data_IF_475219683906
#
_entry.id   IF_475219683906
#
_cell.length_a   1.000
_cell.length_b   1.000
_cell.length_c   1.000
_cell.angle_alpha   90.00
_cell.angle_beta   90.00
_cell.angle_gamma   90.00
#
_symmetry.space_group_name_H-M   'P 1'
#
loop_
_entity.id
_entity.type
_entity.pdbx_description
1 polymer ?
#
# COMPACT_ATOMS: atom_id res chain seq x y z
N UNK A 1 12.44 -24.03 32.59
CA UNK A 1 11.86 -23.19 31.82
C UNK A 1 10.54 -22.36 31.54
N UNK A 2 10.13 -23.20 33.26
CA UNK A 2 8.72 -22.67 33.64
C UNK A 2 8.50 -21.46 34.16
N UNK A 3 9.84 -20.82 35.26
CA UNK A 3 9.82 -19.45 35.65
C UNK A 3 9.92 -18.19 34.86
N UNK A 4 10.49 -18.43 33.76
CA UNK A 4 10.65 -17.56 32.65
C UNK A 4 9.51 -17.27 31.61
N UNK A 5 8.40 -18.40 32.02
CA UNK A 5 7.28 -17.82 30.94
C UNK A 5 6.46 -17.05 32.09
N UNK A 6 6.41 -17.22 33.46
CA UNK A 6 5.54 -16.17 34.22
C UNK A 6 5.97 -15.33 34.48
N UNK A 7 7.64 -14.87 34.12
CA UNK A 7 7.76 -13.16 34.11
C UNK A 7 7.58 -12.29 33.36
N UNK A 8 7.13 -13.00 31.80
CA UNK A 8 6.82 -12.43 30.75
C UNK A 8 5.93 -12.05 30.63
N UNK A 9 4.78 -12.74 30.97
CA UNK A 9 3.67 -12.82 30.96
C UNK A 9 3.03 -11.38 32.03
N UNK A 10 3.67 -11.14 32.48
CA UNK A 10 3.64 -9.58 33.78
C UNK A 10 3.98 -8.48 32.79
N UNK A 11 5.03 -8.56 32.37
CA UNK A 11 5.36 -7.80 30.98
C UNK A 11 4.56 -7.19 30.50
N UNK A 12 4.16 -8.08 29.66
CA UNK A 12 3.34 -7.56 28.46
C UNK A 12 1.80 -6.84 29.11
N UNK A 13 1.48 -7.82 30.07
CA UNK A 13 0.16 -7.31 30.45
C UNK A 13 0.41 -5.74 31.43
N UNK A 14 1.32 -5.38 31.94
CA UNK A 14 1.48 -4.51 32.77
C UNK A 14 2.00 -2.97 31.55
N UNK A 15 2.36 -3.65 30.44
CA UNK A 15 2.82 -2.31 29.56
C UNK A 15 1.45 -2.18 28.46
N UNK A 16 0.17 -3.37 28.47
CA UNK A 16 -0.76 -2.89 27.69
C UNK A 16 -1.76 -2.46 28.65
N UNK A 17 -1.81 -2.75 29.76
CA UNK A 17 -2.84 -1.98 30.97
C UNK A 17 -2.78 -0.67 31.07
N UNK A 18 -1.04 -0.18 31.03
CA UNK A 18 -0.75 1.03 31.68
C UNK A 18 -0.40 1.88 30.40
N UNK A 19 -0.20 1.29 28.95
CA UNK A 19 -0.57 2.52 27.81
C UNK A 19 -1.39 2.39 27.08
N UNK A 20 -2.10 1.53 27.11
CA UNK A 20 -3.34 1.03 26.18
C UNK A 20 -2.52 1.31 24.67
N UNK A 21 -2.20 1.01 24.02
CA UNK A 21 -1.98 1.13 22.83
C UNK A 21 -2.53 0.41 22.08
N UNK A 22 -3.37 0.83 20.61
CA UNK A 22 -4.24 -0.46 19.70
C UNK A 22 -3.16 0.34 18.45
N UNK A 23 -3.80 -0.70 17.36
CA UNK A 23 -3.02 -0.20 16.09
C UNK A 23 -4.18 -0.62 14.97
N UNK A 24 -4.73 0.21 14.41
CA UNK A 24 -5.96 0.18 13.65
C UNK A 24 -4.72 0.64 12.50
N UNK A 25 -5.16 -0.02 11.14
CA UNK A 25 -4.63 -0.21 9.59
C UNK A 25 -5.86 -0.30 8.79
N UNK A 26 -5.42 -0.57 7.49
CA UNK A 26 -6.31 -0.50 6.45
C UNK A 26 -5.63 -1.88 5.62
N UNK A 27 -6.87 -2.18 4.89
CA UNK A 27 -6.55 -2.93 3.49
C UNK A 27 -7.04 -2.46 2.00
N UNK A 28 -7.14 -2.64 0.76
CA UNK A 28 -7.25 -2.41 0.11
C UNK A 28 -7.57 -1.39 -0.42
N UNK A 29 -6.67 -0.43 -0.10
CA UNK A 29 -5.93 1.01 -0.47
C UNK A 29 -6.22 0.83 -2.32
N UNK A 30 -5.47 0.01 -2.72
CA UNK A 30 -5.38 0.13 -4.31
C UNK A 30 -6.74 -0.24 -4.93
N UNK A 31 -7.64 -1.14 -3.90
CA UNK A 31 -9.30 -1.50 -4.76
C UNK A 31 -9.83 -0.10 -4.34
N UNK A 32 -9.65 0.23 -3.66
CA UNK A 32 -10.38 2.18 -3.41
C UNK A 32 -9.80 2.77 -4.47
N UNK A 33 -8.77 3.07 -4.83
CA UNK A 33 -8.21 3.97 -6.09
C UNK A 33 -8.80 3.44 -7.52
N UNK A 34 -8.79 1.98 -7.31
CA UNK A 34 -9.37 0.62 -9.08
C UNK A 34 -10.47 1.54 -8.72
N UNK A 35 -11.57 1.34 -8.19
CA UNK A 35 -13.12 2.13 -7.75
C UNK A 35 -13.40 2.81 -7.99
N UNK A 36 -12.72 3.71 -7.72
CA UNK A 36 -12.36 5.62 -7.87
C UNK A 36 -11.99 5.66 -9.32
N UNK A 37 -11.49 4.99 -10.06
CA UNK A 37 -11.00 5.12 -11.50
C UNK A 37 -9.66 6.61 -11.22
N UNK A 38 -8.66 6.00 -9.94
CA UNK A 38 -7.90 6.90 -9.54
C UNK A 38 -6.75 5.98 -9.65
N UNK A 39 -5.13 6.21 -11.02
CA UNK A 39 -4.43 5.82 -10.93
C UNK A 39 -2.93 5.86 -9.52
N UNK A 40 -2.79 5.11 -9.12
CA UNK A 40 -2.40 5.05 -7.91
C UNK A 40 -1.44 6.07 -7.11
N UNK A 41 -0.61 6.98 -7.72
CA UNK A 41 0.44 7.71 -7.93
C UNK A 41 -0.33 9.11 -8.22
N UNK A 42 -1.79 9.04 -8.78
CA UNK A 42 -1.98 10.43 -9.44
C UNK A 42 -2.10 11.18 -8.28
N UNK A 43 -3.24 12.79 -8.72
CA UNK A 43 -3.01 13.69 -8.06
C UNK A 43 -4.13 13.27 -6.86
N UNK A 44 -5.10 12.77 -7.68
CA UNK A 44 -6.55 12.46 -6.81
C UNK A 44 -6.40 11.10 -6.00
N UNK A 45 -5.62 10.05 -6.12
CA UNK A 45 -5.17 9.33 -4.98
C UNK A 45 -3.98 9.84 -4.37
N UNK A 46 -3.28 10.63 -4.36
CA UNK A 46 -2.59 11.09 -3.13
C UNK A 46 -3.05 12.13 -2.22
N UNK A 47 -4.62 13.01 -3.24
CA UNK A 47 -5.15 14.08 -1.85
C UNK A 47 -6.48 12.88 -1.25
N UNK A 48 -7.04 11.52 -1.70
CA UNK A 48 -8.07 10.70 -1.22
C UNK A 48 -6.78 9.83 -0.32
N UNK A 49 -5.78 9.55 -0.51
CA UNK A 49 -4.84 8.92 0.75
C UNK A 49 -4.58 9.63 1.69
N UNK A 50 -4.17 11.12 1.72
CA UNK A 50 -4.49 12.18 2.88
C UNK A 50 -6.01 11.85 3.53
N UNK A 51 -7.13 12.05 2.95
CA UNK A 51 -8.10 12.31 3.77
C UNK A 51 -8.56 11.00 4.32
N UNK A 52 -8.13 10.03 3.93
CA UNK A 52 -8.82 8.38 4.45
C UNK A 52 -7.86 8.08 5.09
N UNK A 53 -6.54 8.92 5.81
CA UNK A 53 -6.12 8.72 6.75
C UNK A 53 -6.08 9.92 8.06
N UNK A 54 -6.09 10.68 7.54
CA UNK A 54 -6.74 12.05 8.45
C UNK A 54 -7.92 11.57 8.98
N UNK A 55 -9.27 10.71 8.31
CA UNK A 55 -10.41 10.29 8.88
C UNK A 55 -10.33 9.54 9.56
N UNK A 56 -9.90 8.34 9.73
CA UNK A 56 -9.33 7.31 10.32
C UNK A 56 -8.82 7.96 11.82
N UNK A 57 -7.10 8.70 11.73
CA UNK A 57 -7.01 9.15 12.96
C UNK A 57 -7.97 10.03 13.98
N UNK A 58 -8.51 11.19 13.37
CA UNK A 58 -10.04 11.83 13.87
C UNK A 58 -10.76 11.27 14.46
N UNK A 59 -11.10 9.90 13.70
CA UNK A 59 -11.97 8.97 14.48
C UNK A 59 -11.85 8.01 15.64
N UNK A 60 -10.56 7.53 15.16
CA UNK A 60 -9.79 6.86 16.19
C UNK A 60 -9.93 7.90 17.86
N UNK A 61 -8.90 9.44 17.68
CA UNK A 61 -8.87 9.84 18.86
C UNK A 61 -10.33 10.28 19.36
N UNK A 62 -11.45 10.36 18.57
CA UNK A 62 -12.65 11.20 18.90
C UNK A 62 -13.05 9.60 20.01
N UNK A 63 -12.98 8.48 19.45
CA UNK A 63 -13.56 7.33 20.32
C UNK A 63 -12.67 6.76 20.84
N UNK A 64 -11.58 7.50 21.28
CA UNK A 64 -10.20 6.99 22.03
C UNK A 64 -10.45 8.03 23.55
N UNK A 65 -11.03 9.88 23.26
CA UNK A 65 -11.91 10.53 23.88
C UNK A 65 -12.63 9.65 24.28
N UNK A 66 -13.76 9.49 23.79
CA UNK A 66 -15.13 9.41 24.39
C UNK A 66 -15.20 8.02 25.31
N UNK A 67 -13.64 7.28 24.99
CA UNK A 67 -13.58 5.81 26.13
C UNK A 67 -13.02 6.61 26.94
N UNK A 68 -12.36 7.47 27.44
CA UNK A 68 -11.69 8.42 28.03
C UNK A 68 -12.53 8.82 29.41
N UNK A 69 -13.32 9.78 28.45
CA UNK A 69 -14.90 10.24 29.17
C UNK A 69 -15.36 8.99 30.18
N UNK A 70 -15.77 7.67 29.77
CA UNK A 70 -16.74 6.95 30.22
C UNK A 70 -15.23 6.44 31.28
N UNK A 71 -14.06 5.67 31.57
CA UNK A 71 -13.49 4.83 31.85
C UNK A 71 -11.92 5.85 32.44
N UNK A 72 -11.65 7.02 32.31
CA UNK A 72 -10.61 7.65 32.58
C UNK A 72 -9.61 7.56 31.60
N UNK A 73 -8.31 8.36 31.26
CA UNK A 73 -7.59 8.51 30.79
C UNK A 73 -6.51 6.71 31.07
N UNK A 74 -5.44 6.59 29.90
CA UNK A 74 -4.64 5.61 30.16
C UNK A 74 -3.62 6.25 31.17
N UNK A 75 -3.51 5.06 31.96
CA UNK A 75 -1.96 5.89 33.28
C UNK A 75 -1.07 6.50 32.88
N UNK A 76 -0.97 6.83 31.67
CA UNK A 76 0.24 7.46 31.57
C UNK A 76 0.13 8.84 30.46
N UNK A 77 -1.05 9.20 30.71
CA UNK A 77 -1.57 10.23 29.91
C UNK A 77 -1.12 11.47 29.99
N UNK A 78 -0.83 12.13 31.38
CA UNK A 78 -0.60 13.29 31.80
C UNK A 78 1.26 12.86 31.49
N UNK A 79 1.41 14.20 31.06
CA UNK A 79 2.70 14.64 30.71
C UNK A 79 3.57 13.91 29.23
N UNK A 80 1.93 12.78 28.40
CA UNK A 80 2.25 13.03 27.35
C UNK A 80 1.96 13.93 26.24
N UNK A 81 2.45 13.76 24.97
CA UNK A 81 2.45 15.00 23.75
C UNK A 81 1.07 15.55 23.82
N UNK A 82 0.05 14.29 23.58
CA UNK A 82 -1.59 14.78 23.65
C UNK A 82 -1.83 15.24 24.51
N UNK A 83 -1.59 15.36 25.98
CA UNK A 83 -2.34 16.35 27.01
C UNK A 83 -1.93 17.47 27.23
N UNK A 84 -0.32 17.53 26.06
CA UNK A 84 -0.25 19.24 25.63
C UNK A 84 -1.19 20.06 24.71
N UNK A 85 -2.10 18.91 23.81
CA UNK A 85 -3.03 19.55 22.70
C UNK A 85 -1.69 18.99 21.23
N UNK A 86 -1.19 18.22 21.45
CA UNK A 86 0.51 18.14 20.39
C UNK A 86 -0.20 16.74 19.97
N UNK A 87 -0.81 16.56 18.75
CA UNK A 87 -1.58 15.37 17.95
C UNK A 87 0.05 15.18 16.83
N UNK A 88 -0.16 14.19 16.17
CA UNK A 88 0.33 13.26 15.12
C UNK A 88 0.55 14.41 14.18
N UNK A 89 -0.12 15.26 13.55
CA UNK A 89 0.51 15.71 12.23
C UNK A 89 1.06 17.29 13.09
N UNK A 90 0.81 17.63 13.93
CA UNK A 90 1.45 18.67 14.84
C UNK A 90 3.65 18.31 14.90
N UNK A 91 3.36 17.27 15.33
CA UNK A 91 5.27 16.70 15.35
C UNK A 91 5.68 16.45 14.00
N UNK A 92 4.66 16.62 13.12
CA UNK A 92 5.63 16.89 11.31
C UNK A 92 5.32 18.35 10.66
N UNK A 93 4.82 19.01 11.84
CA UNK A 93 4.81 20.79 11.08
C UNK A 93 3.82 20.77 10.13
N UNK A 94 2.68 19.83 10.10
CA UNK A 94 1.75 19.31 9.16
C UNK A 94 0.40 19.93 9.26
N UNK A 95 -0.33 21.17 8.52
CA UNK A 95 -1.42 21.58 9.12
C UNK A 95 -2.40 20.68 8.20
N UNK A 96 -3.61 19.98 8.86
CA UNK A 96 -4.19 18.87 8.26
C UNK A 96 -5.63 19.93 7.23
N UNK A 97 -6.21 18.80 6.37
CA UNK A 97 -7.10 19.68 6.17
C UNK A 97 -8.44 20.56 7.08
N UNK A 98 -9.57 20.49 6.30
CA UNK A 98 -10.07 21.18 6.80
C UNK A 98 -11.87 20.43 6.84
N UNK A 99 -11.59 19.26 6.57
CA UNK A 99 -12.76 18.08 6.52
C UNK A 99 -12.81 17.06 7.86
N UNK A 100 -12.68 18.16 9.02
CA UNK A 100 -12.77 17.38 10.01
C UNK A 100 -12.17 18.75 11.12
N UNK A 101 -13.27 18.75 12.29
CA UNK A 101 -12.62 19.73 13.26
C UNK A 101 -12.14 19.16 14.40
N UNK A 102 -10.49 19.45 14.25
CA UNK A 102 -9.33 19.51 14.80
C UNK A 102 -9.30 20.66 16.18
N UNK A 103 -9.51 21.43 16.12
CA UNK A 103 -9.95 22.77 17.41
C UNK A 103 -10.81 21.82 18.22
N UNK A 104 -11.98 21.59 18.27
CA UNK A 104 -13.15 21.06 19.04
C UNK A 104 -13.03 19.80 19.42
N UNK A 105 -12.17 18.63 18.47
CA UNK A 105 -11.06 17.60 19.26
C UNK A 105 -10.12 17.89 20.01
N UNK A 106 -9.15 18.75 19.91
CA UNK A 106 -8.27 19.16 20.88
C UNK A 106 -8.62 19.46 22.16
N UNK A 107 -9.77 20.10 22.16
CA UNK A 107 -10.69 20.93 23.01
C UNK A 107 -11.09 19.69 24.54
N UNK A 108 -11.83 18.70 23.46
CA UNK A 108 -12.07 17.10 24.32
C UNK A 108 -10.81 16.50 24.77
N UNK A 109 -10.01 16.69 23.88
CA UNK A 109 -8.66 15.61 24.37
C UNK A 109 -8.56 16.17 25.80
N UNK A 110 -7.71 17.34 25.61
CA UNK A 110 -7.43 18.30 26.65
C UNK A 110 -8.35 18.70 27.75
N UNK A 111 -10.04 18.44 27.74
CA UNK A 111 -10.45 18.06 29.02
C UNK A 111 -10.90 16.78 29.39
N UNK A 112 -10.58 15.46 28.82
CA UNK A 112 -11.04 14.66 28.82
C UNK A 112 -9.61 13.22 29.05
N UNK A 113 -9.19 13.70 28.24
CA UNK A 113 -7.87 12.91 28.00
C UNK A 113 -8.28 11.72 27.24
N UNK A 114 -7.52 10.56 26.92
CA UNK A 114 -7.51 9.40 25.87
C UNK A 114 -7.39 8.62 26.35
N UNK A 115 -8.01 7.22 25.96
CA UNK A 115 -8.27 6.07 26.71
C UNK A 115 -6.84 5.11 26.07
N UNK A 116 -5.92 5.60 24.78
CA UNK A 116 -5.28 5.08 24.29
C UNK A 116 -3.84 5.87 24.03
N UNK A 117 -2.81 5.50 24.37
CA UNK A 117 -1.23 6.17 23.91
C UNK A 117 -1.08 6.45 22.66
N UNK A 118 -1.69 5.24 21.94
CA UNK A 118 -1.42 5.02 20.12
C UNK A 118 -2.32 4.41 19.76
N UNK A 119 -2.80 4.43 18.58
CA UNK A 119 -4.14 4.41 17.56
C UNK A 119 -4.12 3.81 16.13
N UNK A 120 -3.00 4.47 14.99
CA UNK A 120 -2.68 4.20 13.75
C UNK A 120 -1.81 3.46 13.49
N UNK A 121 -1.47 2.33 12.84
CA UNK A 121 -0.40 1.49 12.66
C UNK A 121 -1.12 0.58 11.41
N UNK A 122 -0.49 1.06 9.62
CA UNK A 122 -0.56 0.11 8.79
C UNK A 122 -0.02 -0.74 8.56
N UNK A 123 -0.41 -1.95 9.02
CA UNK A 123 -0.03 -3.63 9.46
C UNK A 123 -0.01 -4.72 7.63
N UNK A 124 0.89 -5.68 7.64
CA UNK A 124 0.48 -6.31 6.43
C UNK A 124 -0.76 -6.83 6.66
N UNK A 125 -1.59 -7.50 5.97
CA UNK A 125 -2.87 -8.02 5.98
C UNK A 125 -3.02 -9.40 5.02
N UNK A 126 -1.67 -9.62 4.82
CA UNK A 126 -1.86 -10.95 4.33
C UNK A 126 -3.19 -11.74 3.99
N UNK A 127 -3.04 -12.64 5.00
CA UNK A 127 -4.31 -13.33 5.11
C UNK A 127 -6.00 -12.74 5.19
N UNK A 128 -5.78 -11.55 5.95
CA UNK A 128 -6.95 -11.08 6.02
C UNK A 128 -7.43 -10.60 4.61
N UNK A 129 -6.51 -9.83 3.72
CA UNK A 129 -7.14 -9.06 2.64
C UNK A 129 -7.64 -10.05 1.53
N UNK A 130 -6.49 -11.40 1.83
CA UNK A 130 -6.82 -12.55 1.00
C UNK A 130 -8.29 -13.20 1.48
N UNK A 131 -8.75 -13.27 2.98
CA UNK A 131 -10.28 -13.30 2.99
C UNK A 131 -11.52 -12.65 2.54
N UNK A 132 -10.83 -11.34 2.73
CA UNK A 132 -12.19 -10.37 2.10
C UNK A 132 -11.99 -10.20 0.82
N UNK A 133 -10.90 -10.49 0.00
CA UNK A 133 -10.93 -10.49 -1.64
C UNK A 133 -10.53 -9.29 -1.91
N UNK A 134 -9.58 -8.53 -0.83
CA UNK A 134 -8.88 -6.93 -1.04
C UNK A 134 -6.94 -7.45 -1.05
N UNK A 135 -6.52 -6.34 -2.08
CA UNK A 135 -5.09 -6.38 -1.91
C UNK A 135 -4.55 -5.42 -0.65
N UNK A 136 -3.71 -6.00 -0.48
CA UNK A 136 -2.57 -6.13 0.92
C UNK A 136 -2.81 -4.56 1.49
N UNK A 137 -2.62 -4.42 2.27
CA UNK A 137 -2.35 -2.95 3.24
C UNK A 137 -2.58 -1.45 2.60
N UNK A 138 -1.38 -0.59 2.40
CA UNK A 138 -1.38 0.16 1.68
C UNK A 138 -0.58 0.07 0.17
N UNK A 139 -0.21 -1.41 -0.30
CA UNK A 139 0.77 -1.75 -1.15
C UNK A 139 -0.06 -0.95 -3.01
N UNK A 140 0.24 -0.72 -3.76
CA UNK A 140 -0.10 -0.75 -5.38
C UNK A 140 -0.25 -2.72 -5.48
N UNK A 141 -0.95 -2.87 -6.36
CA UNK A 141 -1.20 -4.09 -7.14
C UNK A 141 0.56 -4.18 -7.35
N UNK A 142 0.98 -5.88 -6.58
CA UNK A 142 2.20 -6.40 -7.20
C UNK A 142 2.01 -7.02 -8.77
N UNK A 143 1.17 -7.46 -9.13
CA UNK A 143 0.80 -7.83 -10.35
C UNK A 143 -0.51 -8.28 -10.92
N UNK A 144 -1.28 -7.93 -11.56
CA UNK A 144 -2.88 -8.33 -12.19
C UNK A 144 -3.26 -10.16 -12.50
N UNK A 145 -1.90 -10.90 -12.49
CA UNK A 145 -1.92 -12.09 -11.81
C UNK A 145 -1.38 -12.91 -10.78
N UNK A 146 -2.15 -13.60 -10.08
CA UNK A 146 -1.79 -14.51 -8.77
C UNK A 146 -2.00 -15.85 -9.43
N UNK A 147 -1.13 -16.81 -8.86
CA UNK A 147 -1.21 -17.82 -8.65
C UNK A 147 -1.63 -18.85 -7.56
N UNK A 148 -3.23 -19.22 -7.46
CA UNK A 148 -3.20 -19.66 -6.25
C UNK A 148 -3.03 -21.63 -6.60
N UNK A 149 -2.36 -22.09 -5.49
CA UNK A 149 -2.25 -23.20 -5.15
C UNK A 149 -3.06 -24.31 -4.78
N UNK A 150 -3.68 -24.79 -5.11
CA UNK A 150 -4.87 -25.61 -4.50
C UNK A 150 -4.42 -27.30 -4.47
N UNK A 151 -5.18 -27.63 -3.52
CA UNK A 151 -4.65 -29.33 -3.92
C UNK A 151 -4.45 -30.23 -4.87
N UNK A 152 -5.38 -29.75 -6.00
CA UNK A 152 -5.72 -30.36 -7.48
C UNK A 152 -4.86 -29.40 -8.22
N UNK A 153 -4.26 -28.90 -8.41
CA UNK A 153 -3.42 -27.90 -9.00
C UNK A 153 -3.08 -26.33 -8.76
N UNK A 154 -2.42 -25.50 -10.05
CA UNK A 154 -2.18 -24.22 -9.80
C UNK A 154 -3.31 -23.66 -10.64
N UNK A 155 -4.06 -22.53 -10.48
CA UNK A 155 -4.95 -21.92 -10.38
C UNK A 155 -4.30 -20.36 -10.94
N UNK A 156 -4.55 -19.74 -12.38
CA UNK A 156 -4.37 -19.10 -12.14
C UNK A 156 -5.66 -17.33 -12.52
N UNK A 157 -5.02 -16.80 -11.21
CA UNK A 157 -6.63 -15.85 -11.00
C UNK A 157 -6.10 -14.51 -11.17
N UNK A 158 -6.58 -13.69 -12.26
CA UNK A 158 -6.70 -12.36 -12.48
C UNK A 158 -7.12 -11.33 -11.74
N UNK A 159 -6.61 -10.15 -11.50
CA UNK A 159 -7.18 -9.13 -11.26
C UNK A 159 -8.92 -8.80 -11.30
N UNK A 160 -9.16 -8.83 -10.01
CA UNK A 160 -10.75 -8.82 -10.83
C UNK A 160 -11.78 -7.65 -11.06
N UNK A 161 -10.93 -7.05 -11.10
CA UNK A 161 -11.42 -5.22 -11.42
C UNK A 161 -10.66 -5.28 -12.90
N UNK A 162 -9.68 -5.44 -13.05
CA UNK A 162 -9.38 -5.78 -14.57
C UNK A 162 -10.00 -6.67 -15.38
N UNK A 163 -10.26 -7.71 -14.55
CA UNK A 163 -11.22 -8.73 -15.41
C UNK A 163 -12.61 -8.11 -16.19
N UNK A 164 -13.29 -7.28 -14.88
CA UNK A 164 -14.50 -6.77 -15.11
C UNK A 164 -14.09 -5.78 -16.51
N UNK A 165 -13.48 -5.16 -16.08
CA UNK A 165 -12.88 -4.12 -17.21
C UNK A 165 -12.91 -4.51 -18.61
N UNK A 166 -12.19 -5.22 -18.71
CA UNK A 166 -11.94 -5.81 -19.64
C UNK A 166 -12.83 -6.54 -20.77
N UNK A 167 -13.93 -6.83 -20.01
CA UNK A 167 -14.97 -8.02 -20.13
C UNK A 167 -15.96 -6.72 -20.53
N UNK A 168 -15.79 -5.73 -19.56
CA UNK A 168 -16.79 -4.33 -20.56
C UNK A 168 -17.03 -3.60 -21.58
N UNK A 169 -15.36 -4.10 -21.78
CA UNK A 169 -14.55 -3.15 -23.20
C UNK A 169 -14.37 -4.18 -24.30
N UNK A 170 -15.31 -5.38 -23.73
CA UNK A 170 -15.08 -6.55 -24.95
C UNK A 170 -13.72 -6.97 -25.44
N UNK A 171 -12.18 -6.94 -24.55
CA UNK A 171 -11.56 -7.23 -24.45
C UNK A 171 -10.81 -8.07 -24.31
N UNK A 172 -12.01 -8.90 -23.83
CA UNK A 172 -11.40 -10.17 -22.85
C UNK A 172 -11.84 -11.65 -23.82
N UNK A 173 -10.15 -11.54 -24.39
CA UNK A 173 -10.30 -13.28 -25.23
C UNK A 173 -9.16 -14.02 -24.42
N UNK A 174 -9.06 -14.83 -25.18
CA UNK A 174 -8.32 -16.25 -24.55
C UNK A 174 -6.65 -15.50 -25.36
N UNK A 175 -6.50 -14.77 -26.02
CA UNK A 175 -5.33 -14.21 -26.80
C UNK A 175 -5.00 -12.92 -25.83
N UNK A 176 -5.91 -12.10 -25.01
CA UNK A 176 -5.70 -11.02 -23.90
C UNK A 176 -5.38 -12.01 -23.04
N UNK A 177 -5.56 -12.78 -22.56
CA UNK A 177 -5.49 -13.59 -21.42
C UNK A 177 -3.90 -14.47 -21.25
N UNK A 178 -3.78 -15.17 -22.31
CA UNK A 178 -2.17 -15.49 -22.71
C UNK A 178 -1.23 -14.30 -22.71
N UNK A 179 -1.21 -13.18 -23.33
CA UNK A 179 -0.75 -11.78 -23.68
C UNK A 179 -0.05 -11.45 -21.98
N UNK A 180 -1.47 -10.92 -21.19
CA UNK A 180 -1.45 -10.52 -20.25
C UNK A 180 -0.18 -11.60 -18.71
N UNK A 181 -0.28 -12.82 -18.83
CA UNK A 181 0.51 -13.95 -18.50
C UNK A 181 2.00 -13.66 -19.17
N UNK A 182 1.84 -14.06 -20.32
CA UNK A 182 3.36 -13.32 -21.23
C UNK A 182 4.03 -12.24 -20.84
N UNK A 183 3.59 -11.22 -20.13
CA UNK A 183 3.24 -10.21 -19.89
C UNK A 183 3.70 -10.12 -18.57
N UNK A 184 3.12 -11.13 -17.30
CA UNK A 184 3.45 -11.44 -16.02
C UNK A 184 2.95 -10.24 -15.44
N UNK A 185 1.46 -10.33 -15.90
CA UNK A 185 0.57 -9.48 -15.24
C UNK A 185 0.36 -8.09 -15.21
N UNK A 186 1.51 -7.43 -16.63
CA UNK A 186 1.46 -6.50 -16.79
C UNK A 186 0.50 -5.80 -17.94
N UNK A 187 -0.27 -4.90 -17.80
CA UNK A 187 -1.44 -4.12 -19.23
C UNK A 187 -0.21 -3.36 -20.31
N UNK A 188 0.94 -3.04 -19.59
CA UNK A 188 1.29 -1.59 -20.64
C UNK A 188 1.68 -1.86 -22.06
N UNK A 189 1.97 -3.33 -22.11
CA UNK A 189 2.61 -3.58 -23.65
C UNK A 189 1.71 -3.84 -24.53
N UNK A 190 0.07 -3.80 -23.91
CA UNK A 190 -1.52 -4.64 -25.01
C UNK A 190 -1.30 -3.04 -25.35
N UNK A 191 -1.52 -3.17 -26.66
CA UNK A 191 -1.74 -2.10 -27.62
C UNK A 191 -3.19 -1.64 -27.83
N UNK A 192 -4.01 -2.99 -27.65
CA UNK A 192 -5.40 -2.85 -27.55
C UNK A 192 -5.96 -2.44 -26.36
N UNK A 193 -5.63 -2.35 -25.34
CA UNK A 193 -5.93 -1.83 -23.86
C UNK A 193 -5.64 -0.65 -23.87
N UNK A 194 -6.79 0.76 -23.62
CA UNK A 194 -6.78 1.73 -23.66
C UNK A 194 -5.87 2.40 -22.63
N UNK A 195 -5.30 3.72 -22.94
CA UNK A 195 -4.20 4.41 -21.79
C UNK A 195 -4.74 4.53 -20.40
N UNK A 196 -6.17 4.98 -20.18
CA UNK A 196 -6.69 4.75 -19.15
C UNK A 196 -6.63 4.06 -18.40
N UNK A 197 -7.26 2.54 -19.15
CA UNK A 197 -7.15 1.36 -18.28
C UNK A 197 -5.59 0.86 -18.03
N UNK A 198 -4.55 1.19 -18.58
CA UNK A 198 -3.20 0.61 -18.35
C UNK A 198 -2.80 1.74 -17.18
N UNK A 199 -2.91 3.27 -17.13
CA UNK A 199 -2.71 3.62 -16.24
C UNK A 199 -3.57 3.35 -14.86
N UNK A 200 -4.66 3.20 -14.64
CA UNK A 200 -5.46 2.69 -14.04
C UNK A 200 -4.69 0.81 -13.12
N UNK A 201 -4.29 0.38 -14.48
CA UNK A 201 -3.78 -1.04 -13.41
C UNK A 201 -2.34 -1.20 -13.48
N UNK A 202 -1.68 -0.09 -13.70
CA UNK A 202 0.14 -0.30 -13.49
C UNK A 202 0.40 -0.89 -12.24
N UNK A 203 1.12 -1.87 -12.33
CA UNK A 203 1.62 -2.42 -10.98
C UNK A 203 3.24 -1.99 -10.53
N UNK A 204 3.45 -1.97 -9.20
CA UNK A 204 4.02 -1.72 -8.23
C UNK A 204 5.57 -1.41 -8.94
N UNK A 205 5.71 -2.43 -10.35
CA UNK A 205 7.22 -2.41 -10.45
C UNK A 205 7.22 -1.36 -11.54
N UNK A 206 5.80 -0.46 -12.33
CA UNK A 206 5.90 0.84 -13.22
C UNK A 206 5.66 1.66 -12.47
N UNK A 207 5.38 1.90 -10.78
CA UNK A 207 4.74 3.06 -10.48
C UNK A 207 6.28 3.43 -9.84
N UNK A 208 6.71 4.62 -9.56
CA UNK A 208 7.83 5.41 -9.52
C UNK A 208 7.88 5.10 -7.71
N UNK A 209 8.99 4.65 -7.47
CA UNK A 209 8.83 4.34 -5.87
C UNK A 209 9.12 5.35 -5.06
N UNK A 210 9.72 6.69 -5.70
CA UNK A 210 9.53 8.10 -5.11
C UNK A 210 8.71 8.47 -4.60
N UNK A 211 7.28 8.01 -5.49
CA UNK A 211 5.89 8.47 -5.27
C UNK A 211 5.44 7.42 -4.73
N UNK A 212 5.45 6.11 -4.45
CA UNK A 212 5.12 5.46 -3.12
C UNK A 212 5.46 5.87 -1.66
N UNK A 213 6.57 6.49 -1.55
CA UNK A 213 7.69 6.64 -0.81
C UNK A 213 7.10 8.60 -0.38
N UNK A 214 6.55 9.21 -0.79
CA UNK A 214 5.95 10.51 -0.97
C UNK A 214 4.36 9.79 -0.66
N UNK A 215 3.56 9.39 -1.29
CA UNK A 215 2.23 8.85 -0.82
C UNK A 215 2.61 8.26 1.02
N UNK A 216 3.55 7.54 1.15
CA UNK A 216 3.83 7.16 2.82
C UNK A 216 3.72 7.98 3.85
N UNK A 217 4.78 9.82 3.40
CA UNK A 217 4.84 10.56 3.64
C UNK A 217 3.80 11.64 4.32
N UNK A 218 3.34 11.64 3.22
CA UNK A 218 1.93 12.27 2.98
C UNK A 218 0.85 11.95 4.23
N UNK A 219 0.53 10.76 4.13
CA UNK A 219 -0.01 9.83 4.90
C UNK A 219 0.82 9.75 6.88
N UNK A 220 1.51 10.01 7.41
CA UNK A 220 2.24 9.99 8.05
C UNK A 220 1.91 10.76 9.05
N UNK A 221 1.60 12.08 8.41
CA UNK A 221 1.08 12.78 10.17
C UNK A 221 0.06 12.74 10.44
N UNK A 222 -0.80 12.03 10.09
CA UNK A 222 -1.88 10.88 10.82
C UNK A 222 -1.83 9.17 10.78
N UNK A 223 -0.26 9.42 10.91
CA UNK A 223 0.05 8.07 11.84
C UNK A 223 0.83 7.99 13.14
N UNK A 224 0.75 7.88 14.11
CA UNK A 224 1.11 7.59 15.38
C UNK A 224 2.16 7.05 16.06
N UNK A 225 1.80 5.16 15.24
CA UNK A 225 3.01 5.05 15.28
C UNK A 225 3.53 4.72 13.48
N UNK A 226 3.55 3.93 12.54
CA UNK A 226 4.82 3.92 11.61
C UNK A 226 3.63 2.59 10.49
N UNK A 227 4.20 2.84 9.48
CA UNK A 227 3.35 1.83 8.52
C UNK A 227 4.57 0.47 7.81
N UNK A 228 4.07 -0.37 8.13
CA UNK A 228 4.79 -1.35 6.92
C UNK A 228 5.00 -0.98 5.90
N UNK A 229 6.26 -0.70 5.37
CA UNK A 229 6.31 -0.19 4.03
C UNK A 229 6.93 -0.84 3.45
N UNK A 230 6.81 -1.63 1.99
CA UNK A 230 7.62 -2.33 1.05
C UNK A 230 8.01 -1.48 -0.01
N UNK A 231 9.29 -1.50 -0.21
CA UNK A 231 10.33 -1.35 -1.19
C UNK A 231 9.94 -2.15 -2.51
N UNK A 232 9.95 -1.71 -3.90
CA UNK A 232 10.01 -2.51 -5.00
C UNK A 232 11.01 -2.03 -6.36
N UNK A 233 12.07 -2.58 -6.07
CA UNK A 233 13.35 -2.24 -6.96
C UNK A 233 13.64 -3.96 -7.97
N UNK A 234 12.84 -3.37 -9.40
CA UNK A 234 13.36 -4.53 -10.09
C UNK A 234 14.34 -5.00 -10.73
N UNK A 235 15.09 -3.51 -10.76
CA UNK A 235 16.93 -3.74 -10.63
C UNK A 235 17.71 -2.86 -9.74
N UNK A 236 17.56 -3.55 -8.80
CA UNK A 236 18.77 -2.72 -7.75
C UNK A 236 19.56 -2.74 -7.76
N UNK A 237 20.49 -1.40 -7.79
CA UNK A 237 21.87 -1.15 -7.60
C UNK A 237 21.98 -0.27 -6.45
N UNK A 238 23.53 -0.22 -5.74
CA UNK A 238 23.76 0.76 -4.62
C UNK A 238 23.07 2.01 -4.41
N UNK A 239 23.38 2.72 -5.64
CA UNK A 239 23.10 4.36 -5.98
C UNK A 239 21.55 4.25 -5.81
N UNK A 240 20.83 3.14 -6.61
CA UNK A 240 19.41 3.31 -6.24
C UNK A 240 18.86 3.30 -5.13
N UNK A 241 19.49 1.82 -4.03
CA UNK A 241 18.86 1.91 -2.80
C UNK A 241 19.45 2.73 -2.05
N UNK A 242 20.69 3.39 -1.80
CA UNK A 242 20.94 4.30 -1.21
C UNK A 242 19.90 5.94 -1.27
N UNK A 243 19.82 6.33 -2.96
CA UNK A 243 18.92 7.25 -2.71
C UNK A 243 17.76 7.19 -2.11
N UNK A 244 17.28 6.05 -2.17
CA UNK A 244 15.50 5.43 -1.69
C UNK A 244 15.86 5.68 -0.36
N UNK A 245 16.79 5.29 0.64
CA UNK A 245 16.66 5.17 1.85
C UNK A 245 16.97 6.89 2.45
N UNK A 246 18.18 7.51 1.59
CA UNK A 246 17.57 8.86 2.19
C UNK A 246 16.43 10.20 1.61
N UNK A 247 15.96 9.58 0.70
CA UNK A 247 14.69 9.92 0.39
C UNK A 247 14.12 10.16 1.65
N UNK A 248 13.59 8.82 1.73
CA UNK A 248 12.46 8.24 2.77
C UNK A 248 12.92 9.00 4.21
N UNK A 249 14.18 9.01 4.80
CA UNK A 249 14.36 9.74 5.55
C UNK A 249 14.27 10.88 5.80
N UNK A 250 14.25 12.00 4.49
CA UNK A 250 14.50 13.02 4.48
C UNK A 250 13.22 14.04 4.70
N UNK A 251 12.34 13.10 3.75
CA UNK A 251 10.91 13.03 4.03
C UNK A 251 9.96 12.67 5.66
N UNK A 252 11.06 12.38 6.71
CA UNK A 252 10.88 12.06 7.82
C UNK A 252 10.34 10.61 8.40
N UNK A 253 9.75 9.88 7.32
CA UNK A 253 9.16 8.83 7.64
C UNK A 253 10.53 7.94 8.89
N UNK A 254 9.01 7.24 9.61
CA UNK A 254 9.56 6.74 10.61
C UNK A 254 9.80 5.29 10.32
N UNK A 255 9.79 4.28 9.09
CA UNK A 255 10.19 3.69 8.77
C UNK A 255 10.36 3.49 7.48
N UNK A 256 11.41 3.77 7.18
CA UNK A 256 11.89 3.70 5.17
C UNK A 256 11.86 2.90 4.80
N UNK A 257 11.90 1.44 5.37
CA UNK A 257 11.15 0.47 4.07
C UNK A 257 11.70 -1.00 5.36
N UNK A 258 10.40 -1.74 4.40
CA UNK A 258 10.19 -3.01 5.95
C UNK A 258 10.77 -4.30 4.66
N UNK A 259 10.85 -4.20 3.65
CA UNK A 259 11.14 -5.66 2.56
C UNK A 259 11.60 -4.53 1.21
N UNK A 260 12.44 -5.01 0.95
CA UNK A 260 13.28 -4.61 -0.34
C UNK A 260 12.73 -6.14 -1.16
N UNK A 261 11.90 -5.95 -2.24
CA UNK A 261 11.22 -6.53 -3.09
C UNK A 261 11.58 -6.63 -4.76
N UNK A 262 12.70 -7.40 -5.51
CA UNK A 262 13.86 -7.86 -6.60
C UNK A 262 12.83 -8.34 -7.23
N UNK A 263 12.91 -8.26 -8.87
CA UNK A 263 12.73 -9.38 -9.55
C UNK A 263 14.15 -10.23 -9.91
N UNK A 264 14.06 -11.03 -10.29
CA UNK A 264 15.00 -12.09 -11.21
C UNK A 264 15.34 -11.68 -12.48
N UNK A 265 17.38 -11.02 -12.47
CA UNK A 265 17.60 -10.97 -14.10
C UNK A 265 17.44 -11.72 -15.05
N UNK A 266 17.91 -12.80 -14.50
CA UNK A 266 17.16 -14.27 -16.10
C UNK A 266 15.99 -14.54 -15.15
N UNK A 267 15.12 -14.34 -16.70
CA UNK A 267 13.66 -14.65 -16.39
C UNK A 267 13.37 -15.44 -17.59
N UNK A 268 12.95 -16.82 -17.07
CA UNK A 268 12.69 -18.10 -18.16
C UNK A 268 10.78 -17.69 -17.90
N UNK A 269 10.55 -18.00 -19.72
CA UNK A 269 9.14 -17.35 -20.26
C UNK A 269 8.44 -18.73 -19.13
N UNK A 270 7.10 -18.25 -18.70
CA UNK A 270 5.91 -19.19 -18.11
C UNK A 270 5.70 -20.37 -18.98
N UNK A 271 5.98 -21.34 -18.64
CA UNK A 271 6.10 -23.06 -19.86
C UNK A 271 4.50 -23.03 -19.90
N UNK A 272 3.75 -22.33 -19.71
CA UNK A 272 2.36 -21.61 -19.99
C UNK A 272 1.78 -21.17 -21.02
N UNK A 273 2.94 -20.76 -21.98
CA UNK A 273 2.24 -20.05 -22.91
C UNK A 273 2.41 -20.79 -24.33
N UNK A 274 1.83 -20.80 -25.02
CA UNK A 274 2.19 -21.55 -26.45
C UNK A 274 3.25 -21.06 -27.30
N UNK A 275 4.04 -22.21 -27.13
CA UNK A 275 5.51 -21.74 -27.87
C UNK A 275 5.06 -21.01 -29.94
N UNK A 276 3.62 -21.33 -30.36
CA UNK A 276 3.29 -20.86 -31.47
C UNK A 276 3.52 -19.38 -31.52
N UNK A 277 2.94 -18.82 -30.73
CA UNK A 277 2.38 -17.90 -29.85
C UNK A 277 3.85 -16.63 -29.54
N UNK A 278 4.83 -17.23 -28.99
CA UNK A 278 6.41 -16.84 -28.81
C UNK A 278 6.63 -16.16 -30.68
N UNK A 279 6.63 -17.38 -31.37
CA UNK A 279 7.47 -17.23 -32.61
C UNK A 279 6.90 -16.18 -33.45
N UNK A 280 5.37 -15.70 -32.67
CA UNK A 280 4.76 -14.61 -33.73
C UNK A 280 5.19 -13.31 -33.57
N UNK A 281 6.13 -12.81 -32.37
CA UNK A 281 6.29 -11.48 -31.48
C UNK A 281 7.49 -11.16 -31.97
N UNK A 282 8.46 -12.07 -32.16
CA UNK A 282 9.84 -12.50 -32.25
C UNK A 282 9.81 -11.95 -34.09
N UNK A 283 9.29 -12.57 -35.10
CA UNK A 283 8.77 -12.15 -36.17
C UNK A 283 8.41 -10.86 -36.51
N UNK A 284 7.25 -10.22 -36.02
CA UNK A 284 6.65 -8.68 -35.99
C UNK A 284 8.13 -8.02 -35.47
N UNK A 285 8.80 -8.36 -34.65
CA UNK A 285 10.31 -7.33 -34.20
C UNK A 285 10.65 -7.35 -35.28
N UNK A 286 11.40 -8.53 -35.88
CA UNK A 286 12.80 -8.40 -36.80
C UNK A 286 12.07 -7.68 -38.39
N UNK A 287 10.55 -7.64 -38.46
CA UNK A 287 10.53 -6.92 -39.24
C UNK A 287 10.21 -5.26 -39.72
N UNK A 288 10.37 -4.81 -38.10
CA UNK A 288 10.24 -3.36 -37.66
C UNK A 288 11.57 -2.67 -38.17
N UNK A 289 12.97 -3.64 -38.10
CA UNK A 289 14.21 -2.68 -38.32
C UNK A 289 14.75 -3.01 -39.65
N UNK A 290 14.22 -3.77 -40.05
CA UNK A 290 14.42 -4.31 -41.96
C UNK A 290 14.00 -3.01 -43.02
N UNK A 291 12.80 -1.68 -41.43
CA UNK A 291 12.38 -1.11 -42.77
C UNK A 291 12.90 0.17 -42.77
N UNK A 292 14.48 0.48 -41.78
CA UNK A 292 15.00 1.98 -42.09
C UNK A 292 16.47 2.12 -42.54
N UNK A 293 16.72 0.74 -43.95
CA UNK A 293 17.65 0.57 -44.10
C UNK A 293 17.77 1.42 -45.91
N UNK A 294 17.34 1.48 -46.29
CA UNK A 294 16.96 1.68 -47.92
C UNK A 294 16.76 2.80 -48.33
N UNK A 295 16.87 4.10 -48.16
CA UNK A 295 17.14 5.46 -48.77
C UNK A 295 18.16 6.51 -48.67
N UNK A 296 19.16 6.02 -49.72
CA UNK A 296 20.23 7.10 -50.21
C UNK A 296 20.33 6.72 -51.86
#
# INVERSE_FOLDING_TARGET
MSQNLSLKKGSAEKSNKRHRPIGIGVQGLADAFILMRYPFDCPKAQKLNVEIFETIYFAALEASCELAMEKGPYETFEGSPASQGILQYDMWDVAPTEKWDWKSLKERILRYGLRNSLLVAPMPTASTSQLLGNNESIEPYTSNIYVRRIICGDFQLFNSHLLKDLIRLDLWTNEMRNQIIADRGSVQNIKSIPEDVKQLYRTVWEIPQKNLLKMAAERGPFIDQSQSLNVHLAEPTFARITSMHFYGWRLGLKTGMYYLRTQPAANPIPFTVDKMYLKKRYSASLDIDACSGCSS
#
